data_IF_603652057283
#
_entry.id   IF_603652057283
#
_cell.length_a   1.000
_cell.length_b   1.000
_cell.length_c   1.000
_cell.angle_alpha   90.00
_cell.angle_beta   90.00
_cell.angle_gamma   90.00
#
_symmetry.space_group_name_H-M   'P 1'
#
loop_
_entity.id
_entity.type
_entity.pdbx_description
1 polymer ?
#
# COMPACT_ATOMS: atom_id res chain seq x y z
N UNK A 1 2.23 -8.85 -14.34
CA UNK A 1 3.07 -9.05 -12.80
C UNK A 1 2.25 -7.90 -12.24
N UNK A 2 1.55 -7.27 -11.74
CA UNK A 2 1.07 -6.30 -10.71
C UNK A 2 1.91 -6.14 -9.83
N UNK A 3 2.59 -4.89 -9.75
CA UNK A 3 3.95 -4.66 -8.68
C UNK A 3 2.64 -3.85 -7.23
N UNK A 4 2.93 -4.42 -6.28
CA UNK A 4 2.12 -3.78 -4.58
C UNK A 4 3.28 -3.12 -4.41
N UNK A 5 3.43 -1.66 -3.99
CA UNK A 5 4.33 -0.75 -3.08
C UNK A 5 3.82 -0.57 -1.88
N UNK A 6 4.31 -0.28 -0.96
CA UNK A 6 4.02 0.66 0.00
C UNK A 6 4.98 1.83 0.01
N UNK A 7 4.15 2.72 0.13
CA UNK A 7 5.54 4.62 0.81
C UNK A 7 5.08 5.06 1.78
N UNK A 8 5.59 5.64 2.12
CA UNK A 8 5.43 6.62 3.63
C UNK A 8 4.91 8.50 3.00
N UNK A 9 4.02 8.64 3.60
CA UNK A 9 3.90 10.17 3.37
C UNK A 9 4.61 10.82 4.43
N UNK A 10 4.77 12.17 3.98
CA UNK A 10 5.64 13.07 4.69
C UNK A 10 4.34 13.52 6.15
N UNK A 11 3.20 13.10 6.24
CA UNK A 11 2.49 13.25 7.49
C UNK A 11 3.07 12.01 8.62
N UNK A 12 3.72 11.08 8.33
CA UNK A 12 3.90 9.97 8.99
C UNK A 12 2.51 9.25 8.52
N UNK A 13 1.98 9.22 7.90
CA UNK A 13 1.12 7.99 7.51
C UNK A 13 1.78 7.17 6.14
N UNK A 14 0.83 6.26 5.57
CA UNK A 14 1.56 5.26 4.62
C UNK A 14 -0.07 5.00 3.61
N UNK A 15 1.16 4.62 2.29
CA UNK A 15 -0.41 4.41 1.08
C UNK A 15 0.45 3.56 0.08
N UNK A 16 -0.81 2.61 -0.20
CA UNK A 16 -0.64 1.86 -1.00
C UNK A 16 -0.68 1.85 -2.51
N UNK A 17 0.33 1.18 -3.36
CA UNK A 17 0.30 1.51 -4.37
C UNK A 17 0.18 0.19 -5.59
N UNK A 18 -0.98 -0.09 -6.53
CA UNK A 18 -0.65 -1.03 -7.64
C UNK A 18 0.13 -0.48 -8.66
N UNK A 19 0.60 -0.99 -9.21
CA UNK A 19 1.35 -0.36 -10.83
C UNK A 19 1.77 0.73 -10.57
N UNK A 20 2.22 1.77 -9.78
CA UNK A 20 1.80 3.12 -9.59
C UNK A 20 0.75 3.76 -9.16
N UNK A 21 -0.29 3.44 -9.31
CA UNK A 21 -1.86 4.28 -9.00
C UNK A 21 -2.04 3.85 -7.44
N UNK A 22 -2.01 4.79 -6.53
CA UNK A 22 -2.70 4.66 -5.09
C UNK A 22 -3.70 3.91 -4.91
N UNK A 23 -3.37 2.73 -4.56
CA UNK A 23 -5.42 2.15 -3.76
C UNK A 23 -5.54 2.21 -2.59
N UNK A 24 -4.95 2.83 -1.60
CA UNK A 24 -5.08 3.41 -0.79
C UNK A 24 -3.93 4.25 0.10
N UNK A 25 -4.65 5.20 1.05
CA UNK A 25 -3.68 5.98 2.15
C UNK A 25 -3.89 6.49 3.37
N UNK A 26 -3.34 7.29 3.89
CA UNK A 26 -3.74 7.27 5.00
C UNK A 26 -3.59 6.52 6.39
N UNK A 27 -2.77 5.49 5.95
CA UNK A 27 -2.87 3.91 6.71
C UNK A 27 -1.26 4.32 7.70
N UNK A 28 -1.55 3.52 9.00
CA UNK A 28 -0.52 3.47 9.55
C UNK A 28 0.18 2.41 9.03
N UNK A 29 1.06 2.36 9.54
CA UNK A 29 2.36 0.92 8.69
C UNK A 29 2.04 -0.65 8.42
N UNK A 30 1.24 -1.12 9.57
CA UNK A 30 0.46 -2.12 10.10
C UNK A 30 -0.89 -2.55 9.71
N UNK A 31 -1.30 -1.18 8.86
CA UNK A 31 -2.35 -1.52 7.88
C UNK A 31 -1.82 -1.26 6.74
N UNK A 32 -1.24 -0.76 6.31
CA UNK A 32 -0.17 -0.70 4.94
C UNK A 32 0.17 -2.32 4.43
N UNK A 33 0.56 -2.77 5.67
CA UNK A 33 1.37 -4.02 5.23
C UNK A 33 0.49 -5.09 5.02
N UNK A 34 -0.39 -5.03 6.30
CA UNK A 34 -1.53 -5.73 5.77
C UNK A 34 -2.73 -5.75 4.35
N UNK A 35 -2.69 -4.89 4.08
CA UNK A 35 -3.32 -3.99 3.12
C UNK A 35 -2.52 -4.62 1.58
N UNK A 36 -0.98 -4.68 1.38
CA UNK A 36 -0.14 -5.14 0.68
C UNK A 36 -0.33 -6.51 0.80
N UNK A 37 -0.34 -7.34 1.96
CA UNK A 37 -0.98 -8.62 1.92
C UNK A 37 -1.70 -9.02 1.33
N UNK A 38 -2.71 -8.79 1.53
CA UNK A 38 -4.13 -9.05 0.55
C UNK A 38 -4.08 -8.75 -0.54
N UNK A 39 -3.63 -7.76 -1.00
CA UNK A 39 -3.80 -7.19 -2.83
C UNK A 39 -2.71 -7.63 -3.23
N UNK A 40 -1.49 -8.56 -2.66
CA UNK A 40 -0.16 -9.75 -3.51
C UNK A 40 -1.10 -10.93 -3.58
N UNK A 41 -1.90 -11.05 -2.73
CA UNK A 41 -2.97 -12.47 -2.47
C UNK A 41 -3.82 -12.46 -3.97
N UNK A 42 -4.16 -10.98 -4.28
CA UNK A 42 -5.96 -11.17 -5.14
C UNK A 42 -5.20 -10.86 -6.46
N UNK A 43 -3.57 -10.43 -6.61
CA UNK A 43 -2.79 -10.29 -8.22
C UNK A 43 -2.36 -11.17 -9.35
#
# INVERSE_FOLDING_TARGET
MASIKIRAAGDSSFGVYRNGAAVASGLTRAQAERCAKVLGWIA
#
